data_IF_408166673397
#
_entry.id   IF_408166673397
#
_cell.length_a   1.000
_cell.length_b   1.000
_cell.length_c   1.000
_cell.angle_alpha   90.00
_cell.angle_beta   90.00
_cell.angle_gamma   90.00
#
_symmetry.space_group_name_H-M   'P 1'
#
loop_
_entity.id
_entity.type
_entity.pdbx_description
1 polymer ?
#
# COMPACT_ATOMS: atom_id res chain seq x y z
N UNK A 1 7.60 -26.54 8.99
CA UNK A 1 6.79 -25.23 9.00
C UNK A 1 5.70 -25.41 10.08
N UNK A 2 5.20 -24.17 10.95
CA UNK A 2 4.08 -24.82 11.54
C UNK A 2 2.54 -24.11 10.68
N UNK A 3 1.52 -24.76 10.72
CA UNK A 3 0.26 -24.43 9.62
C UNK A 3 0.00 -23.05 10.67
N UNK A 4 0.35 -21.83 10.33
CA UNK A 4 -1.09 -21.14 11.03
C UNK A 4 -1.92 -20.73 10.80
N UNK A 5 -3.01 -20.90 11.54
CA UNK A 5 -4.53 -20.53 11.36
C UNK A 5 -4.76 -19.79 12.20
N UNK A 6 -5.41 -18.64 11.15
CA UNK A 6 -6.01 -17.53 11.15
C UNK A 6 -7.79 -17.81 11.36
N UNK A 7 -8.35 -16.92 12.85
CA UNK A 7 -9.69 -17.07 12.89
C UNK A 7 -10.22 -16.48 11.57
N UNK A 8 -9.77 -15.17 10.88
CA UNK A 8 -10.51 -14.44 10.00
C UNK A 8 -9.55 -13.51 8.91
N UNK A 9 -9.94 -13.18 8.28
CA UNK A 9 -9.13 -12.06 7.18
C UNK A 9 -7.88 -10.67 7.89
N UNK A 10 -9.03 -10.31 8.85
CA UNK A 10 -8.90 -9.63 9.96
C UNK A 10 -7.33 -9.82 10.32
N UNK A 11 -7.62 -10.77 11.12
CA UNK A 11 -6.84 -11.43 12.08
C UNK A 11 -5.06 -11.88 11.14
N UNK A 12 -5.08 -12.13 9.87
CA UNK A 12 -4.97 -12.76 9.09
C UNK A 12 -3.88 -11.35 8.49
N UNK A 13 -4.47 -10.12 7.82
CA UNK A 13 -4.03 -8.94 7.22
C UNK A 13 -2.84 -8.38 8.85
N UNK A 14 -3.51 -8.11 9.55
CA UNK A 14 -3.25 -7.36 10.34
C UNK A 14 -1.79 -7.70 11.29
N UNK A 15 -1.79 -9.63 10.71
CA UNK A 15 -0.12 -10.24 11.40
C UNK A 15 0.89 -10.06 10.28
N UNK A 16 0.23 -10.30 9.18
CA UNK A 16 0.99 -10.01 7.84
C UNK A 16 1.68 -8.31 8.08
N UNK A 17 0.56 -7.60 8.51
CA UNK A 17 1.31 -6.30 8.27
C UNK A 17 1.88 -5.90 9.14
N UNK A 18 1.90 -6.37 10.54
CA UNK A 18 2.69 -6.06 11.41
C UNK A 18 4.26 -6.76 10.88
N UNK A 19 4.11 -8.01 10.59
CA UNK A 19 5.38 -8.98 10.11
C UNK A 19 6.40 -7.92 9.38
N UNK A 20 5.55 -7.22 8.09
CA UNK A 20 6.19 -6.84 7.03
C UNK A 20 6.33 -5.28 7.79
N UNK A 21 5.97 -4.35 8.53
CA UNK A 21 6.26 -3.39 9.59
C UNK A 21 7.28 -3.50 9.66
N UNK A 22 7.71 -4.30 10.85
CA UNK A 22 8.88 -4.95 11.61
C UNK A 22 10.22 -5.20 10.44
N UNK A 23 9.93 -5.90 9.59
CA UNK A 23 10.69 -6.61 8.91
C UNK A 23 11.41 -5.71 7.52
N UNK A 24 11.00 -4.71 7.31
CA UNK A 24 11.37 -3.91 6.29
C UNK A 24 11.14 -2.49 6.72
N UNK A 25 10.50 -1.84 7.57
CA UNK A 25 10.73 -0.43 8.26
C UNK A 25 9.75 0.56 7.21
N UNK A 26 8.90 0.20 6.87
CA UNK A 26 8.59 1.33 5.55
C UNK A 26 7.06 1.83 7.20
N UNK A 27 7.07 3.24 7.02
CA UNK A 27 6.04 4.25 8.08
C UNK A 27 5.00 3.51 7.28
N UNK A 28 4.54 3.15 5.69
CA UNK A 28 2.97 2.46 5.63
C UNK A 28 2.78 1.24 5.59
N UNK A 29 1.88 0.25 5.53
CA UNK A 29 1.38 -0.96 5.25
C UNK A 29 0.03 -0.30 5.08
N UNK A 30 -0.67 -1.03 3.50
CA UNK A 30 -1.84 -1.12 3.34
C UNK A 30 -1.84 -2.52 3.29
N UNK A 31 -3.31 -3.08 3.35
CA UNK A 31 -4.31 -3.68 2.77
C UNK A 31 -5.35 -3.22 1.89
N UNK A 32 -5.40 -2.88 0.80
CA UNK A 32 -7.02 -2.11 0.29
C UNK A 32 -7.58 -3.07 -1.12
N UNK A 33 -8.72 -2.31 -1.10
CA UNK A 33 -9.72 -3.05 -2.37
C UNK A 33 -10.11 -1.63 -3.15
N UNK A 34 -9.96 -2.64 -4.46
CA UNK A 34 -10.11 -1.78 -5.84
C UNK A 34 -12.19 -1.65 -5.96
N UNK A 35 -13.16 -0.85 -5.81
CA UNK A 35 -14.56 -1.21 -6.37
C UNK A 35 -14.75 0.27 -6.96
N UNK A 36 -14.53 -0.57 -8.18
CA UNK A 36 -14.49 1.01 -9.53
C UNK A 36 -13.47 1.65 -9.18
N UNK A 37 -13.88 3.13 -8.96
CA UNK A 37 -12.36 4.44 -9.11
C UNK A 37 -12.34 4.57 -7.75
N UNK A 38 -13.04 3.62 -6.53
CA UNK A 38 -12.35 3.21 -5.40
C UNK A 38 -11.24 3.07 -5.05
N UNK A 39 -10.58 3.23 -4.41
CA UNK A 39 -9.09 2.31 -3.60
C UNK A 39 -9.57 3.09 -2.33
N UNK A 40 -9.83 1.52 -1.66
CA UNK A 40 -10.22 1.74 -0.44
C UNK A 40 -9.44 1.36 0.43
N UNK A 41 -9.22 1.49 1.98
CA UNK A 41 -8.09 1.26 2.46
C UNK A 41 -8.87 0.27 3.63
N UNK A 42 -8.70 -1.18 4.05
CA UNK A 42 -8.73 -2.54 4.50
C UNK A 42 -8.87 -2.64 5.72
N UNK A 43 -7.07 -2.08 5.56
CA UNK A 43 -6.52 -2.26 6.79
C UNK A 43 -5.09 -1.50 6.85
N UNK A 44 -4.34 -1.38 7.94
CA UNK A 44 -3.26 -0.47 8.02
C UNK A 44 -2.41 -0.16 8.73
N UNK A 45 -1.20 -0.77 8.95
CA UNK A 45 -0.57 -0.35 10.14
C UNK A 45 0.53 0.85 9.70
N UNK A 46 0.70 2.11 10.00
CA UNK A 46 0.46 3.52 9.84
C UNK A 46 1.44 3.86 10.50
N UNK A 47 2.37 4.83 10.69
CA UNK A 47 3.65 5.79 11.64
C UNK A 47 3.68 7.23 11.50
N UNK A 48 3.05 7.59 10.43
CA UNK A 48 3.19 8.67 10.08
C UNK A 48 3.04 9.68 8.94
N UNK A 49 1.81 8.59 8.43
CA UNK A 49 0.87 9.43 7.20
C UNK A 49 -0.80 9.89 7.80
N UNK A 50 -0.92 9.10 8.91
CA UNK A 50 -2.54 9.42 9.34
C UNK A 50 -3.71 8.76 8.58
N UNK A 51 -3.53 7.28 7.59
CA UNK A 51 -3.89 6.51 7.48
C UNK A 51 -4.77 6.19 8.18
N UNK A 52 -6.21 5.82 7.79
CA UNK A 52 -7.16 5.44 8.83
C UNK A 52 -7.95 3.94 7.92
N UNK A 53 -8.05 2.70 8.52
CA UNK A 53 -9.18 1.85 7.98
C UNK A 53 -10.28 2.97 7.43
N UNK A 54 -10.97 2.69 6.27
CA UNK A 54 -12.08 2.94 5.74
C UNK A 54 -12.01 4.07 4.95
N UNK A 55 -10.58 4.73 5.06
CA UNK A 55 -10.55 6.30 4.16
C UNK A 55 -10.52 5.41 2.39
N UNK A 56 -11.09 5.94 2.06
CA UNK A 56 -11.11 6.15 0.38
C UNK A 56 -10.30 6.99 -0.51
N UNK A 57 -9.27 6.54 -1.38
CA UNK A 57 -8.87 7.76 -2.42
C UNK A 57 -9.15 7.15 -4.00
N UNK A 58 -8.89 7.81 -4.83
CA UNK A 58 -9.43 7.73 -6.25
C UNK A 58 -8.17 6.67 -6.66
N UNK A 59 -8.54 5.51 -7.25
CA UNK A 59 -7.52 4.48 -8.04
C UNK A 59 -6.85 4.94 -8.83
N UNK A 60 -6.96 5.43 -9.59
CA UNK A 60 -6.59 6.84 -11.16
C UNK A 60 -5.59 7.13 -10.33
N UNK A 61 -6.03 7.77 -8.74
CA UNK A 61 -4.17 8.11 -8.54
C UNK A 61 -3.70 7.82 -7.70
N UNK A 62 -3.70 6.34 -7.97
CA UNK A 62 -2.55 5.54 -6.50
C UNK A 62 -1.16 5.33 -7.77
N UNK A 63 -0.65 4.62 -7.05
CA UNK A 63 0.84 4.08 -7.42
C UNK A 63 0.49 2.62 -7.87
N UNK A 64 -0.36 2.23 -7.18
CA UNK A 64 -1.10 0.83 -7.60
C UNK A 64 -1.35 0.76 -8.57
N UNK A 65 -2.14 1.61 -9.50
CA UNK A 65 -2.68 1.29 -10.46
C UNK A 65 -1.80 1.36 -11.76
N UNK A 66 -1.26 2.01 -11.55
CA UNK A 66 0.19 1.89 -12.81
C UNK A 66 1.10 0.76 -12.71
N UNK A 67 1.07 -0.05 -11.21
CA UNK A 67 1.67 -0.93 -11.05
C UNK A 67 0.68 -2.34 -11.51
N UNK A 68 -0.04 -2.23 -11.45
CA UNK A 68 -0.89 -3.64 -11.57
C UNK A 68 -1.83 -3.14 -13.62
N UNK A 69 -1.50 -2.00 -14.14
CA UNK A 69 -1.19 -2.28 -15.46
C UNK A 69 0.17 -2.27 -16.14
N UNK A 70 0.91 -2.23 -15.30
CA UNK A 70 2.50 -2.88 -15.71
C UNK A 70 3.18 -1.40 -16.51
N UNK A 71 2.79 -0.58 -15.98
CA UNK A 71 3.52 0.76 -16.03
C UNK A 71 4.47 1.24 -15.43
N UNK A 72 4.71 0.89 -14.21
CA UNK A 72 5.50 0.81 -13.33
C UNK A 72 5.66 -0.10 -12.38
N UNK A 73 6.98 -0.34 -11.87
CA UNK A 73 7.93 -1.07 -11.11
C UNK A 73 6.90 -1.37 -9.73
N UNK A 74 6.97 -2.87 -9.28
CA UNK A 74 6.50 -2.91 -8.06
C UNK A 74 7.76 -2.98 -6.52
N UNK A 75 8.74 -2.56 -7.14
CA UNK A 75 9.64 -2.10 -5.89
C UNK A 75 10.00 -0.79 -6.57
N UNK A 76 10.23 0.22 -5.97
CA UNK A 76 10.76 2.03 -6.38
C UNK A 76 11.24 2.39 -5.19
N UNK A 77 12.49 1.84 -4.68
CA UNK A 77 13.30 2.38 -3.32
C UNK A 77 13.40 3.80 -3.86
N UNK A 78 13.46 4.47 -5.00
CA UNK A 78 13.45 5.98 -4.61
C UNK A 78 12.04 6.51 -5.84
N UNK A 79 10.88 6.10 -5.21
CA UNK A 79 9.78 6.84 -6.34
C UNK A 79 9.72 7.87 -6.91
N UNK A 80 10.35 9.10 -6.49
CA UNK A 80 10.89 10.67 -7.18
C UNK A 80 11.33 10.24 -8.86
N UNK A 81 12.32 9.51 -8.69
CA UNK A 81 13.12 8.87 -9.78
C UNK A 81 12.33 8.59 -11.07
N UNK A 82 10.51 8.24 -10.57
CA UNK A 82 10.21 7.44 -12.15
C UNK A 82 8.72 8.08 -12.32
N UNK A 83 9.24 8.97 -13.64
CA UNK A 83 8.41 10.06 -13.84
C UNK A 83 6.43 9.82 -13.34
N UNK A 84 6.29 8.13 -13.68
CA UNK A 84 4.97 8.24 -13.52
C UNK A 84 4.53 8.55 -11.81
N UNK A 85 5.43 7.61 -10.74
CA UNK A 85 5.01 8.13 -9.44
C UNK A 85 5.17 9.07 -8.98
N UNK A 86 6.29 9.73 -9.02
CA UNK A 86 6.63 11.19 -9.35
C UNK A 86 5.15 12.29 -9.71
N UNK A 87 4.52 12.01 -10.77
CA UNK A 87 3.64 13.04 -10.71
C UNK A 87 2.14 12.04 -10.82
N UNK A 88 2.02 11.16 -10.06
CA UNK A 88 0.66 10.54 -9.18
C UNK A 88 0.01 11.63 -8.18
N UNK A 89 -0.90 11.67 -8.40
CA UNK A 89 -1.50 12.66 -7.38
C UNK A 89 -1.71 11.96 -6.05
N UNK A 90 -1.40 11.17 -5.77
CA UNK A 90 -1.23 10.13 -4.32
C UNK A 90 0.28 11.29 -3.68
N UNK A 91 1.37 11.04 -4.54
CA UNK A 91 2.59 11.48 -4.26
C UNK A 91 2.62 12.76 -3.69
N UNK A 92 1.75 14.03 -3.74
CA UNK A 92 1.66 15.35 -3.29
C UNK A 92 0.50 14.73 -2.19
N UNK A 93 -0.06 13.93 -1.50
CA UNK A 93 -1.13 13.67 -0.47
C UNK A 93 -0.30 13.11 0.73
N UNK A 94 0.55 12.57 -0.08
CA UNK A 94 1.63 11.52 0.79
C UNK A 94 2.82 11.31 0.79
N UNK A 95 4.01 11.74 1.68
CA UNK A 95 5.16 12.21 1.01
C UNK A 95 5.82 10.49 0.59
N UNK A 96 5.37 9.65 -0.22
CA UNK A 96 5.87 8.01 -0.63
C UNK A 96 7.39 8.54 -1.55
N UNK A 97 8.40 8.15 -0.69
CA UNK A 97 10.04 8.11 -1.29
C UNK A 97 10.78 6.63 -1.30
N UNK A 98 9.73 5.86 -1.21
CA UNK A 98 9.61 4.73 -1.66
C UNK A 98 8.93 3.58 -1.37
N UNK A 99 8.45 2.41 -2.50
CA UNK A 99 7.65 1.44 -2.65
C UNK A 99 7.55 0.64 -2.83
N UNK A 100 7.01 -0.11 -2.58
CA UNK A 100 6.67 -1.56 -2.66
C UNK A 100 5.00 -2.25 -2.75
N UNK A 101 4.72 -2.98 -3.74
CA UNK A 101 3.21 -3.87 -3.84
C UNK A 101 3.82 -4.75 -4.11
N UNK A 102 2.56 -5.69 -3.35
CA UNK A 102 2.45 -6.88 -3.80
C UNK A 102 0.97 -7.54 -3.84
N UNK A 103 0.60 -8.17 -5.13
CA UNK A 103 -0.68 -8.05 -5.75
C UNK A 103 -0.60 -9.99 -6.00
#
# INVERSE_FOLDING_TARGET
MKDIIFKNFEEAGQTVLKFLSQKFGFNLWMITRTEGDNWIVLQCEDKGYNVIPGQVFSWADSFCSHMVLGKAPKIAPRSDEIPLYLNAPIAKKIDIKAYIDVC
#
